data_IF_309820642827
#
_entry.id   IF_309820642827
#
_cell.length_a   1.000
_cell.length_b   1.000
_cell.length_c   1.000
_cell.angle_alpha   90.00
_cell.angle_beta   90.00
_cell.angle_gamma   90.00
#
_symmetry.space_group_name_H-M   'P 1'
#
loop_
_entity.id
_entity.type
_entity.pdbx_description
1 polymer ?
#
# COMPACT_ATOMS: atom_id res chain seq x y z
N UNK A 1 -42.43 0.70 -0.77
CA UNK A 1 -42.03 0.98 0.43
C UNK A 1 -40.39 1.27 0.98
N UNK A 2 -39.49 0.63 -0.17
CA UNK A 2 -38.14 0.66 -0.09
C UNK A 2 -37.61 2.11 -0.71
N UNK A 3 -38.43 2.96 -1.51
CA UNK A 3 -38.01 3.60 -2.32
C UNK A 3 -37.76 5.21 -1.49
N UNK A 4 -38.54 5.12 -0.33
CA UNK A 4 -38.60 6.40 0.37
C UNK A 4 -37.68 6.23 1.10
N UNK A 5 -37.19 5.07 2.07
CA UNK A 5 -36.12 5.14 2.94
C UNK A 5 -34.39 5.47 1.88
N UNK A 6 -34.49 5.08 1.05
CA UNK A 6 -33.12 5.80 0.29
C UNK A 6 -32.82 7.15 0.34
N UNK A 7 -34.05 7.71 0.05
CA UNK A 7 -34.20 9.59 0.12
C UNK A 7 -33.91 10.04 1.52
N UNK A 8 -34.05 9.77 2.51
CA UNK A 8 -34.27 10.26 3.77
C UNK A 8 -32.80 9.99 4.37
N UNK A 9 -31.86 8.73 3.91
CA UNK A 9 -30.35 8.39 4.46
C UNK A 9 -29.58 9.36 3.71
N UNK A 10 -29.70 9.73 2.10
CA UNK A 10 -29.06 10.77 1.02
C UNK A 10 -29.29 11.66 1.78
N UNK A 11 -30.42 12.21 2.37
CA UNK A 11 -30.50 13.92 2.70
C UNK A 11 -30.14 14.10 4.30
N UNK A 12 -30.33 12.85 4.97
CA UNK A 12 -29.72 13.14 6.49
C UNK A 12 -27.68 13.11 6.37
N UNK A 13 -27.61 12.71 5.35
CA UNK A 13 -25.94 12.74 5.03
C UNK A 13 -25.47 13.77 4.75
N UNK A 14 -26.33 14.86 3.78
CA UNK A 14 -25.90 16.39 3.10
C UNK A 14 -26.29 17.47 4.39
N UNK A 15 -26.89 17.14 5.23
CA UNK A 15 -27.69 18.23 6.14
C UNK A 15 -26.96 17.96 7.50
N UNK A 16 -25.66 16.87 7.68
CA UNK A 16 -24.90 17.14 8.64
C UNK A 16 -23.89 17.44 8.57
N UNK A 17 -23.46 18.43 7.57
CA UNK A 17 -22.11 18.65 7.42
C UNK A 17 -22.36 20.32 7.61
N UNK A 18 -23.58 20.73 8.13
CA UNK A 18 -24.13 21.91 8.33
C UNK A 18 -23.83 22.04 10.12
N UNK A 19 -24.21 21.19 10.76
CA UNK A 19 -24.05 21.24 12.08
C UNK A 19 -22.76 20.98 12.89
N UNK A 20 -21.78 20.61 12.23
CA UNK A 20 -20.78 20.21 13.24
C UNK A 20 -19.93 21.13 13.29
N UNK A 21 -19.25 21.52 14.74
CA UNK A 21 -18.21 22.41 15.12
C UNK A 21 -16.88 22.11 14.05
N UNK A 22 -15.82 23.03 14.71
CA UNK A 22 -14.63 22.91 14.18
C UNK A 22 -14.03 21.85 14.11
N UNK A 23 -14.21 21.41 15.41
CA UNK A 23 -13.56 20.24 16.33
C UNK A 23 -13.67 18.65 15.72
N UNK A 24 -14.68 19.19 14.45
CA UNK A 24 -15.06 17.47 14.06
C UNK A 24 -15.32 17.47 12.75
N UNK A 25 -14.59 16.31 12.54
CA UNK A 25 -13.92 16.01 10.46
C UNK A 25 -14.73 14.72 10.09
N UNK A 26 -15.54 14.78 9.16
CA UNK A 26 -15.88 13.35 8.52
C UNK A 26 -15.71 13.66 7.27
N UNK A 27 -15.23 12.44 6.42
CA UNK A 27 -15.23 12.26 5.40
C UNK A 27 -14.85 11.03 5.15
N UNK A 28 -15.05 10.62 3.30
CA UNK A 28 -14.47 8.89 3.23
C UNK A 28 -15.18 9.15 1.57
N UNK A 29 -15.48 8.24 1.01
CA UNK A 29 -15.99 7.35 -0.12
C UNK A 29 -16.52 6.51 -0.26
N UNK A 30 -17.06 5.68 -1.22
CA UNK A 30 -17.81 5.02 -1.40
C UNK A 30 -17.60 4.66 -3.48
N UNK A 31 -17.05 3.15 -3.70
CA UNK A 31 -16.45 2.83 -4.56
C UNK A 31 -16.99 1.78 -4.89
N UNK A 32 -17.63 1.68 -6.15
CA UNK A 32 -17.56 0.20 -7.32
C UNK A 32 -16.98 -0.01 -7.82
N UNK A 33 -16.38 -1.20 -8.14
CA UNK A 33 -15.78 -1.65 -8.67
C UNK A 33 -15.71 -3.10 -9.51
N UNK A 34 -16.44 -3.01 -11.18
CA UNK A 34 -16.27 -4.15 -11.60
C UNK A 34 -15.05 -4.51 -11.77
N UNK A 35 -15.07 -6.47 -12.22
CA UNK A 35 -13.26 -6.52 -12.54
C UNK A 35 -14.09 -8.19 -13.59
N UNK A 36 -13.36 -8.33 -13.91
CA UNK A 36 -13.11 -9.30 -15.36
C UNK A 36 -11.58 -9.90 -15.83
N UNK A 37 -11.80 -11.33 -14.95
CA UNK A 37 -9.93 -12.00 -14.51
C UNK A 37 -10.18 -12.85 -15.89
N UNK A 38 -8.85 -13.61 -15.91
CA UNK A 38 -8.68 -14.56 -17.36
C UNK A 38 -7.40 -14.56 -16.93
N UNK A 39 -7.08 -16.10 -16.28
CA UNK A 39 -6.11 -16.42 -15.77
C UNK A 39 -5.51 -17.94 -16.66
N UNK A 40 -4.44 -17.82 -16.88
CA UNK A 40 -3.82 -19.46 -17.80
C UNK A 40 -4.13 -20.70 -16.77
N UNK A 41 -4.50 -21.50 -17.53
CA UNK A 41 -5.32 -22.30 -16.24
C UNK A 41 -6.23 -22.75 -15.33
N UNK A 42 -7.23 -21.79 -15.58
CA UNK A 42 -8.63 -21.31 -15.38
C UNK A 42 -9.44 -21.52 -16.30
N UNK A 43 -10.06 -21.90 -16.85
CA UNK A 43 -10.81 -22.27 -18.30
C UNK A 43 -12.17 -21.12 -18.08
N UNK A 44 -12.64 -20.17 -17.01
CA UNK A 44 -13.48 -19.49 -17.33
C UNK A 44 -13.06 -18.23 -17.32
N UNK A 45 -13.57 -17.01 -17.90
CA UNK A 45 -13.79 -15.83 -16.93
C UNK A 45 -14.41 -15.67 -15.58
N UNK A 46 -13.58 -14.94 -14.90
CA UNK A 46 -13.86 -14.76 -13.40
C UNK A 46 -14.75 -13.29 -13.38
N UNK A 47 -15.69 -13.10 -13.00
CA UNK A 47 -16.47 -11.47 -12.75
C UNK A 47 -16.87 -11.14 -11.45
N UNK A 48 -16.16 -10.12 -10.98
CA UNK A 48 -16.68 -9.95 -9.59
C UNK A 48 -16.84 -8.45 -9.73
N UNK A 49 -18.12 -8.41 -8.30
CA UNK A 49 -18.18 -6.95 -7.99
C UNK A 49 -17.76 -6.55 -6.83
N UNK A 50 -17.49 -5.35 -6.46
CA UNK A 50 -17.42 -4.78 -5.21
C UNK A 50 -17.49 -3.67 -5.11
N UNK A 51 -18.21 -3.47 -3.82
CA UNK A 51 -18.71 -2.22 -3.12
C UNK A 51 -17.45 -2.30 -1.99
N UNK A 52 -17.01 -1.08 -1.94
CA UNK A 52 -15.92 -0.65 -1.21
C UNK A 52 -16.22 0.74 -0.30
N UNK A 53 -16.69 0.57 0.62
CA UNK A 53 -16.64 2.53 1.28
C UNK A 53 -16.07 2.54 2.66
N UNK A 54 -15.88 3.56 2.80
CA UNK A 54 -14.60 4.26 3.81
C UNK A 54 -15.69 5.38 4.53
N UNK A 55 -15.31 5.44 6.05
CA UNK A 55 -15.46 6.60 6.60
C UNK A 55 -14.44 7.11 7.36
N UNK A 56 -14.07 8.31 7.25
CA UNK A 56 -13.06 8.80 7.92
C UNK A 56 -13.83 10.07 9.13
N UNK A 57 -12.96 9.65 10.32
CA UNK A 57 -13.83 10.71 11.41
C UNK A 57 -12.23 11.10 12.16
N UNK A 58 -12.74 12.28 12.42
CA UNK A 58 -11.45 13.10 13.07
C UNK A 58 -12.28 13.93 13.91
N UNK A 59 -11.37 13.95 15.36
CA UNK A 59 -12.31 14.99 16.36
C UNK A 59 -11.27 15.59 17.08
N UNK A 60 -11.49 16.96 17.19
CA UNK A 60 -10.25 17.69 18.04
C UNK A 60 -10.62 17.83 19.65
N UNK A 61 -10.18 17.15 20.23
CA UNK A 61 -10.43 17.66 22.33
C UNK A 61 -10.38 19.00 22.45
N UNK A 62 -9.15 19.03 22.22
CA UNK A 62 -8.22 20.39 22.37
C UNK A 62 -7.32 21.02 20.95
N UNK A 63 -6.46 21.57 20.84
CA UNK A 63 -5.45 21.93 20.46
C UNK A 63 -4.23 21.00 20.23
N UNK A 64 -4.43 20.22 21.81
CA UNK A 64 -3.28 19.17 21.91
C UNK A 64 -4.27 17.88 21.74
N UNK A 65 -4.87 17.46 21.90
CA UNK A 65 -5.77 16.33 21.50
C UNK A 65 -6.90 16.32 20.21
N UNK A 66 -6.18 14.75 19.87
CA UNK A 66 -7.07 14.62 18.64
C UNK A 66 -7.56 12.78 18.85
N UNK A 67 -8.26 12.95 18.55
CA UNK A 67 -8.53 11.10 18.12
C UNK A 67 -9.00 10.92 16.50
N UNK A 68 -9.01 9.42 16.08
CA UNK A 68 -8.78 9.37 14.27
C UNK A 68 -9.37 8.11 14.49
N UNK A 69 -10.41 7.80 13.47
CA UNK A 69 -10.81 6.36 13.55
C UNK A 69 -11.49 6.62 12.03
N UNK A 70 -11.60 5.45 11.24
CA UNK A 70 -11.02 5.23 9.86
C UNK A 70 -11.94 3.50 9.74
N UNK A 71 -13.15 3.58 9.21
CA UNK A 71 -13.83 2.42 9.02
C UNK A 71 -14.13 2.17 7.39
N UNK A 72 -13.59 0.64 6.99
CA UNK A 72 -13.64 0.12 5.74
C UNK A 72 -14.67 -0.75 5.88
N UNK A 73 -15.58 -0.92 4.78
CA UNK A 73 -16.58 -2.12 4.38
C UNK A 73 -16.40 -2.23 3.01
N UNK A 74 -16.82 -3.68 2.88
CA UNK A 74 -16.46 -4.30 1.35
C UNK A 74 -17.16 -5.25 1.45
N UNK A 75 -17.84 -5.23 0.26
CA UNK A 75 -18.73 -6.16 -0.09
C UNK A 75 -18.55 -6.61 -1.50
N UNK A 76 -18.03 -7.97 -1.66
CA UNK A 76 -17.81 -8.75 -2.55
C UNK A 76 -18.64 -9.73 -3.32
N UNK A 77 -18.99 -10.05 -4.67
CA UNK A 77 -19.90 -10.66 -4.78
C UNK A 77 -19.34 -11.16 -5.95
N UNK A 78 -19.11 -12.63 -6.53
CA UNK A 78 -18.88 -12.70 -7.63
C UNK A 78 -18.12 -14.43 -7.46
N UNK A 79 -17.73 -14.66 -8.81
CA UNK A 79 -17.03 -16.05 -9.10
C UNK A 79 -15.99 -16.25 -8.40
N UNK A 80 -14.86 -15.53 -8.60
CA UNK A 80 -13.74 -15.95 -7.16
C UNK A 80 -13.76 -16.25 -6.01
N UNK A 81 -15.12 -15.12 -5.47
CA UNK A 81 -15.26 -16.02 -3.84
C UNK A 81 -15.80 -17.58 -4.17
N UNK A 82 -16.45 -17.30 -4.95
CA UNK A 82 -17.32 -19.24 -5.39
C UNK A 82 -15.97 -20.01 -5.42
N UNK A 83 -15.29 -20.25 -6.40
CA UNK A 83 -14.39 -21.12 -6.79
C UNK A 83 -12.91 -20.85 -5.94
N UNK A 84 -12.35 -19.59 -5.74
CA UNK A 84 -11.11 -19.33 -4.61
C UNK A 84 -11.91 -19.15 -2.92
N UNK A 85 -12.62 -19.79 -2.16
CA UNK A 85 -12.36 -20.05 -0.91
C UNK A 85 -11.69 -19.12 0.09
N UNK A 86 -9.93 -19.68 -0.52
CA UNK A 86 -9.03 -19.16 0.45
C UNK A 86 -8.55 -17.73 -0.08
N UNK A 87 -9.18 -16.99 -0.85
CA UNK A 87 -9.05 -15.85 -1.29
C UNK A 87 -9.69 -14.82 0.21
N UNK A 88 -10.80 -14.97 0.52
CA UNK A 88 -11.16 -14.51 2.02
C UNK A 88 -10.19 -15.04 3.03
N UNK A 89 -9.82 -15.39 3.53
CA UNK A 89 -8.74 -15.82 4.52
C UNK A 89 -8.23 -14.44 4.73
N UNK A 90 -7.25 -14.13 3.50
CA UNK A 90 -6.22 -13.13 2.78
C UNK A 90 -6.80 -11.80 3.57
N UNK A 91 -7.99 -12.14 3.57
CA UNK A 91 -8.80 -10.03 4.02
C UNK A 91 -8.31 -10.01 5.70
N UNK A 92 -8.54 -10.83 6.33
CA UNK A 92 -8.29 -11.21 8.21
C UNK A 92 -6.95 -11.86 8.33
N UNK A 93 -6.11 -11.63 7.49
CA UNK A 93 -4.47 -12.08 7.77
C UNK A 93 -3.74 -11.18 8.22
N UNK A 94 -4.16 -9.88 8.93
CA UNK A 94 -3.15 -8.78 8.70
C UNK A 94 -2.85 -9.00 10.79
N UNK A 95 -1.82 -9.15 10.75
CA UNK A 95 -0.73 -9.00 11.84
C UNK A 95 -0.88 -7.65 12.67
N UNK A 96 -2.40 -7.79 13.30
CA UNK A 96 -2.70 -6.62 14.08
C UNK A 96 -2.43 -7.25 15.77
N UNK A 97 -1.93 -5.63 16.39
CA UNK A 97 -2.00 -6.35 18.13
C UNK A 97 -3.87 -6.69 18.57
N UNK A 98 -4.28 -6.27 17.92
CA UNK A 98 -5.74 -5.82 18.29
C UNK A 98 -6.66 -6.20 16.95
N UNK A 99 -7.19 -7.67 17.61
CA UNK A 99 -8.70 -8.01 16.20
C UNK A 99 -9.91 -6.78 16.09
N UNK A 100 -9.90 -6.06 14.87
CA UNK A 100 -10.67 -4.68 15.00
C UNK A 100 -11.60 -5.11 13.10
N UNK A 101 -11.24 -6.36 12.77
CA UNK A 101 -11.64 -6.88 11.80
C UNK A 101 -12.94 -7.89 11.77
N UNK A 102 -14.22 -8.08 10.94
CA UNK A 102 -14.61 -9.11 11.00
C UNK A 102 -15.74 -9.55 9.63
N UNK A 103 -16.59 -10.31 9.63
CA UNK A 103 -16.69 -10.58 8.81
C UNK A 103 -18.39 -10.82 8.94
N UNK A 104 -18.99 -9.87 8.68
CA UNK A 104 -20.82 -9.42 8.63
C UNK A 104 -21.31 -10.56 8.49
N UNK A 105 -20.99 -11.21 7.11
CA UNK A 105 -21.88 -12.19 6.81
C UNK A 105 -20.41 -12.67 5.93
N UNK A 106 -20.71 -14.29 5.60
CA UNK A 106 -20.36 -14.67 4.22
C UNK A 106 -21.05 -15.76 3.63
N UNK A 107 -21.13 -15.75 2.62
CA UNK A 107 -21.97 -16.79 1.52
C UNK A 107 -20.87 -17.64 0.31
N UNK A 108 -21.49 -18.55 0.15
CA UNK A 108 -20.79 -19.28 -1.58
C UNK A 108 -20.37 -18.62 -2.36
N UNK A 109 -21.27 -16.94 -2.80
CA UNK A 109 -20.47 -16.20 -3.47
C UNK A 109 -20.76 -14.65 -3.35
N UNK A 110 -20.66 -14.47 -1.88
CA UNK A 110 -20.92 -12.98 -1.32
C UNK A 110 -19.67 -12.95 -0.16
N UNK A 111 -19.25 -11.79 0.08
CA UNK A 111 -18.77 -11.53 1.61
C UNK A 111 -18.93 -10.33 2.03
N UNK A 112 -19.41 -9.94 3.04
CA UNK A 112 -19.48 -8.90 3.35
C UNK A 112 -18.11 -8.39 4.71
N UNK A 113 -16.73 -7.30 4.51
CA UNK A 113 -15.63 -7.69 5.47
C UNK A 113 -15.68 -6.20 6.38
N UNK A 114 -15.45 -5.78 7.10
CA UNK A 114 -16.01 -4.60 7.76
C UNK A 114 -14.18 -4.76 8.42
N UNK A 115 -13.40 -3.54 8.70
CA UNK A 115 -12.72 -3.10 9.55
C UNK A 115 -12.28 -1.94 9.36
N UNK A 116 -11.91 -1.53 10.90
CA UNK A 116 -11.40 -0.53 11.58
C UNK A 116 -9.73 -0.42 11.17
N UNK A 117 -9.49 0.73 10.35
CA UNK A 117 -8.21 0.34 9.76
C UNK A 117 -7.65 1.66 10.37
N UNK A 118 -8.11 2.71 10.98
CA UNK A 118 -7.67 3.61 11.89
C UNK A 118 -8.18 4.05 12.91
N UNK A 119 -7.69 4.09 13.80
CA UNK A 119 -8.30 4.05 15.14
C UNK A 119 -6.68 4.61 16.66
N UNK A 120 -6.74 5.87 16.27
CA UNK A 120 -5.62 6.36 16.92
C UNK A 120 -5.80 8.00 17.93
N UNK A 121 -5.30 7.77 19.18
CA UNK A 121 -5.15 9.00 19.63
C UNK A 121 -3.99 9.53 19.70
N UNK A 122 -3.77 11.00 19.32
CA UNK A 122 -2.68 11.94 19.24
C UNK A 122 -2.69 13.08 20.62
N UNK A 123 -1.54 13.08 20.91
CA UNK A 123 -1.38 14.15 21.67
C UNK A 123 -0.40 14.81 20.95
N UNK A 124 -0.19 16.33 20.97
CA UNK A 124 0.25 17.25 20.66
C UNK A 124 1.07 18.52 21.51
N UNK A 125 2.59 18.40 21.53
CA UNK A 125 3.30 19.74 22.36
C UNK A 125 4.01 20.36 21.49
N UNK A 126 4.97 21.19 22.03
CA UNK A 126 5.54 22.07 20.96
C UNK A 126 6.46 22.13 19.95
N UNK A 127 6.79 20.72 19.96
CA UNK A 127 7.60 20.00 19.36
C UNK A 127 7.94 18.60 19.77
N UNK A 128 6.70 18.03 20.32
CA UNK A 128 6.30 16.66 20.39
C UNK A 128 4.88 15.82 20.08
N UNK A 129 5.41 15.36 19.28
CA UNK A 129 4.00 14.58 19.09
C UNK A 129 3.98 12.77 19.78
N UNK A 130 2.98 12.22 20.30
CA UNK A 130 3.01 11.12 20.88
C UNK A 130 1.55 10.34 20.22
N UNK A 131 1.36 9.31 19.41
CA UNK A 131 0.14 8.23 18.95
C UNK A 131 0.46 7.52 19.35
N UNK A 132 -0.78 7.33 19.75
CA UNK A 132 -1.16 5.66 20.62
C UNK A 132 -2.38 5.03 19.49
N UNK A 133 -2.01 3.96 18.83
CA UNK A 133 -3.28 3.11 18.22
C UNK A 133 -2.96 2.64 16.98
N UNK A 134 -3.90 2.45 16.55
CA UNK A 134 -4.01 1.65 15.15
C UNK A 134 -3.61 2.91 14.05
N UNK A 135 -2.46 3.27 13.71
CA UNK A 135 -2.24 4.25 12.58
C UNK A 135 -1.18 4.47 11.24
N UNK A 136 -0.85 4.66 10.75
CA UNK A 136 -0.07 4.72 9.24
C UNK A 136 1.40 5.47 9.70
N UNK A 137 2.10 4.34 9.72
CA UNK A 137 3.83 4.74 9.59
C UNK A 137 4.22 4.36 8.17
N UNK A 138 4.68 5.83 7.30
CA UNK A 138 5.06 5.44 6.09
C UNK A 138 6.30 6.00 5.94
N UNK A 139 7.99 5.34 6.16
CA UNK A 139 8.96 5.88 5.73
C UNK A 139 9.97 5.68 4.49
N UNK A 140 9.34 5.11 3.40
CA UNK A 140 9.78 5.38 2.18
C UNK A 140 9.89 6.44 1.99
N UNK A 141 10.54 6.76 0.97
CA UNK A 141 10.82 8.08 -0.16
C UNK A 141 10.47 7.12 -1.31
N UNK A 142 10.91 6.43 -2.11
CA UNK A 142 10.65 5.98 -3.38
C UNK A 142 9.48 5.92 -3.65
N UNK A 143 8.84 6.01 -5.21
CA UNK A 143 7.52 5.81 -5.50
C UNK A 143 6.94 5.14 -5.70
N UNK A 144 7.52 3.75 -6.00
CA UNK A 144 7.14 2.53 -5.85
C UNK A 144 6.88 1.26 -4.77
N UNK A 145 9.16 0.71 -4.86
CA UNK A 145 9.26 0.20 -3.73
C UNK A 145 9.69 1.05 -2.70
N UNK A 146 9.33 0.59 -1.28
CA UNK A 146 9.89 1.21 -0.31
C UNK A 146 10.28 0.56 -0.09
N UNK A 147 11.39 0.43 0.28
CA UNK A 147 12.31 -0.82 1.13
C UNK A 147 12.71 -0.54 3.05
N UNK A 148 12.60 0.68 2.64
CA UNK A 148 12.88 0.88 4.25
C UNK A 148 11.16 1.56 4.76
N UNK A 149 10.27 1.09 4.22
CA UNK A 149 8.90 1.27 4.74
C UNK A 149 8.57 -0.06 5.37
N UNK A 150 9.37 -0.71 6.86
CA UNK A 150 8.83 -1.73 7.56
C UNK A 150 7.34 -1.84 7.93
N UNK A 151 6.77 -1.04 8.31
CA UNK A 151 5.03 -0.96 8.75
C UNK A 151 4.61 -1.35 8.22
N UNK A 152 4.49 -0.80 6.60
CA UNK A 152 3.71 -1.01 5.62
C UNK A 152 4.07 -0.89 4.64
N UNK A 153 4.44 -2.20 4.01
CA UNK A 153 4.96 -2.09 2.80
C UNK A 153 3.48 -2.89 1.60
N UNK A 154 3.96 -2.21 0.65
CA UNK A 154 2.74 -2.13 -0.56
C UNK A 154 3.52 -2.54 -1.71
N UNK A 155 2.39 -3.74 -2.08
CA UNK A 155 2.36 -4.23 -2.91
C UNK A 155 1.96 -3.33 -4.56
N UNK A 156 2.51 -2.75 -5.70
CA UNK A 156 1.75 -2.23 -6.80
C UNK A 156 0.88 -2.29 -7.53
N UNK A 157 0.93 -3.98 -7.29
CA UNK A 157 -0.05 -4.79 -8.17
C UNK A 157 -1.79 -4.63 -7.28
N UNK A 158 -1.54 -4.46 -5.81
CA UNK A 158 -2.96 -3.90 -5.75
C UNK A 158 -3.57 -2.22 -6.03
N UNK A 159 -3.54 -2.01 -7.31
CA UNK A 159 -4.36 -0.34 -7.59
C UNK A 159 -5.56 0.09 -6.75
N UNK A 160 -6.32 -1.21 -6.33
CA UNK A 160 -7.07 -0.11 -5.43
C UNK A 160 -6.92 0.23 -4.07
N UNK A 161 -5.75 0.22 -3.64
CA UNK A 161 -5.43 0.26 -2.67
C UNK A 161 -5.17 1.92 -2.07
N UNK A 162 -5.91 2.51 -1.79
CA UNK A 162 -5.88 4.34 -2.00
C UNK A 162 -5.13 4.36 -0.47
N UNK A 163 -5.10 3.86 0.02
CA UNK A 163 -4.29 4.21 1.80
C UNK A 163 -3.62 2.96 2.17
N UNK A 164 -2.63 3.44 3.11
CA UNK A 164 -1.62 2.08 3.18
C UNK A 164 -2.21 1.38 4.08
N UNK A 165 -1.87 0.14 4.88
CA UNK A 165 -2.28 -0.58 5.67
C UNK A 165 -1.88 0.26 6.89
N UNK A 166 -2.20 -0.02 7.80
CA UNK A 166 -2.10 0.24 9.64
C UNK A 166 -0.74 -0.18 10.42
N UNK A 167 -0.41 0.24 11.20
CA UNK A 167 0.05 -0.43 12.58
C UNK A 167 -0.30 -0.15 13.88
N UNK A 168 -0.76 -1.22 14.87
CA UNK A 168 -0.92 -1.09 16.17
C UNK A 168 0.52 -0.30 17.07
N UNK A 169 0.56 0.62 17.31
CA UNK A 169 2.04 1.10 17.64
C UNK A 169 1.84 2.72 18.48
N UNK A 170 2.60 2.42 19.51
CA UNK A 170 3.17 4.15 20.03
C UNK A 170 3.94 4.35 19.10
N UNK A 171 3.95 5.74 18.92
CA UNK A 171 5.26 6.86 18.26
C UNK A 171 4.88 7.62 18.78
N UNK A 172 6.54 8.06 18.96
CA UNK A 172 7.05 9.77 19.31
C UNK A 172 8.03 10.49 18.07
N UNK A 173 7.72 11.66 17.90
CA UNK A 173 7.78 12.42 16.71
C UNK A 173 8.40 13.88 18.07
N UNK A 174 9.53 14.20 17.97
CA UNK A 174 10.36 15.18 18.47
C UNK A 174 10.79 15.45 16.94
N UNK A 175 10.62 17.36 17.37
CA UNK A 175 10.95 18.15 16.35
C UNK A 175 11.97 19.42 16.61
N UNK A 176 12.91 18.66 16.60
CA UNK A 176 14.38 19.61 17.01
C UNK A 176 13.90 21.02 16.41
N UNK A 177 13.85 20.99 14.87
CA UNK A 177 14.01 21.99 14.40
C UNK A 177 13.14 21.77 13.07
N UNK A 178 12.57 22.40 12.57
CA UNK A 178 11.59 22.86 10.99
C UNK A 178 12.20 21.28 10.15
N UNK A 179 13.74 21.56 9.79
CA UNK A 179 14.22 20.72 9.24
C UNK A 179 14.70 19.53 9.27
N UNK A 180 14.13 19.00 10.78
CA UNK A 180 14.98 17.65 11.09
C UNK A 180 13.34 17.15 12.00
N UNK A 181 13.90 15.85 12.78
CA UNK A 181 12.92 14.97 13.30
C UNK A 181 13.18 13.93 13.28
N UNK A 182 12.91 13.63 14.96
CA UNK A 182 13.57 12.21 15.24
C UNK A 182 11.83 11.64 15.42
N UNK A 183 11.94 10.20 14.92
CA UNK A 183 10.70 9.37 15.12
C UNK A 183 10.57 7.99 15.17
N UNK A 184 10.43 7.82 16.87
CA UNK A 184 10.41 6.60 16.97
C UNK A 184 8.82 5.93 17.06
N UNK A 185 8.84 4.53 16.79
CA UNK A 185 8.05 3.42 16.54
C UNK A 185 8.04 2.70 16.94
N UNK A 186 6.98 2.08 17.92
CA UNK A 186 7.19 0.41 18.48
C UNK A 186 5.59 -0.37 18.61
N UNK A 187 5.86 -1.35 17.68
CA UNK A 187 4.61 -2.33 17.33
C UNK A 187 4.59 -3.40 18.50
N UNK A 188 3.93 -3.51 19.34
CA UNK A 188 3.84 -4.34 20.50
C UNK A 188 3.33 -5.91 20.11
N UNK A 189 3.07 -6.11 18.63
CA UNK A 189 2.92 -7.44 18.31
C UNK A 189 3.23 -8.96 18.85
N UNK A 190 2.40 -9.79 19.69
CA UNK A 190 2.85 -11.00 20.31
C UNK A 190 3.84 -11.68 19.02
N UNK A 191 3.48 -11.90 17.88
CA UNK A 191 4.31 -12.67 17.10
C UNK A 191 5.05 -11.50 16.45
N UNK A 192 4.84 -10.93 15.89
CA UNK A 192 5.75 -9.76 14.99
C UNK A 192 6.27 -8.77 16.05
N UNK A 193 6.76 -8.49 17.07
CA UNK A 193 7.22 -6.84 17.52
C UNK A 193 7.67 -6.39 16.93
N UNK A 194 8.17 -5.37 16.28
CA UNK A 194 9.37 -4.23 16.17
C UNK A 194 9.22 -2.95 16.93
N UNK A 195 10.34 -2.68 16.50
CA UNK A 195 10.84 -1.38 17.23
C UNK A 195 11.84 -0.56 16.12
N UNK A 196 11.55 0.70 15.60
CA UNK A 196 12.52 1.42 14.74
C UNK A 196 12.46 2.95 14.94
N UNK A 197 13.84 3.27 14.90
CA UNK A 197 14.27 4.93 15.45
C UNK A 197 14.49 5.34 13.51
N UNK A 198 13.45 6.47 13.11
CA UNK A 198 14.40 7.30 12.32
C UNK A 198 14.37 8.58 12.68
N UNK A 199 15.37 9.06 12.14
CA UNK A 199 16.40 10.35 12.20
C UNK A 199 15.55 11.34 10.42
N UNK A 200 15.04 12.30 10.47
CA UNK A 200 15.10 12.66 9.04
C UNK A 200 15.78 14.30 9.63
N UNK A 201 16.91 14.62 8.25
CA UNK A 201 17.14 15.63 8.28
C UNK A 201 17.24 16.26 6.98
N UNK A 202 16.93 17.70 6.40
CA UNK A 202 16.89 18.58 5.67
C UNK A 202 18.48 18.76 5.06
N UNK A 203 19.19 18.81 3.94
CA UNK A 203 20.79 19.58 3.96
C UNK A 203 20.69 19.00 2.00
N UNK A 204 21.41 20.65 1.31
CA UNK A 204 21.26 21.11 0.07
C UNK A 204 20.07 20.76 -0.58
N UNK A 205 19.11 20.93 -0.34
CA UNK A 205 17.77 20.84 -0.89
C UNK A 205 17.34 19.41 -1.14
N UNK A 206 18.03 18.60 -0.29
CA UNK A 206 17.68 17.13 -0.39
C UNK A 206 17.20 16.51 1.42
N UNK A 207 16.30 15.79 1.40
CA UNK A 207 15.81 15.09 2.36
C UNK A 207 16.45 13.68 2.38
N UNK A 208 17.28 13.44 3.66
CA UNK A 208 17.79 12.52 4.08
C UNK A 208 17.43 11.63 5.48
N UNK A 209 16.77 10.58 5.11
CA UNK A 209 16.48 9.63 6.58
C UNK A 209 17.36 8.38 6.60
N UNK A 210 18.00 8.46 8.19
CA UNK A 210 18.72 7.07 8.70
C UNK A 210 17.64 6.43 9.42
N UNK A 211 17.46 5.23 9.44
CA UNK A 211 16.45 4.23 10.16
C UNK A 211 17.10 2.85 10.80
N UNK A 212 16.74 2.58 12.05
CA UNK A 212 17.82 1.67 12.51
C UNK A 212 16.39 0.71 13.64
N UNK A 213 16.13 -0.10 13.79
CA UNK A 213 15.24 -1.05 14.57
C UNK A 213 15.93 -2.65 14.25
N UNK A 214 14.85 -2.62 14.99
CA UNK A 214 14.56 -4.68 14.87
C UNK A 214 12.56 -4.85 14.18
N UNK A 215 12.81 -5.68 13.30
CA UNK A 215 11.65 -6.60 12.71
C UNK A 215 11.94 -7.44 11.76
N UNK A 216 10.67 -8.42 12.00
CA UNK A 216 10.75 -9.66 11.35
C UNK A 216 12.00 -10.76 12.09
N UNK A 217 11.93 -10.53 13.41
CA UNK A 217 13.10 -11.01 14.10
C UNK A 217 14.66 -10.62 13.82
N UNK A 218 14.76 -9.88 13.12
CA UNK A 218 16.17 -9.00 12.25
C UNK A 218 16.48 -7.66 13.10
N UNK A 219 17.57 -7.24 13.03
CA UNK A 219 18.22 -6.22 12.91
C UNK A 219 18.07 -5.72 12.07
N UNK A 220 18.16 -4.19 11.49
CA UNK A 220 18.44 -3.64 10.61
C UNK A 220 18.41 -2.01 10.39
N UNK A 221 19.16 -1.56 9.48
CA UNK A 221 19.32 -0.11 9.07
C UNK A 221 18.81 -0.04 7.75
N UNK A 222 18.29 1.34 7.46
CA UNK A 222 17.98 1.67 6.35
C UNK A 222 18.97 3.17 6.20
N UNK A 223 18.74 4.00 4.98
CA UNK A 223 18.90 4.73 4.72
C UNK A 223 18.47 5.19 3.32
N UNK A 224 17.83 6.62 2.92
CA UNK A 224 17.00 6.88 2.31
C UNK A 224 17.30 8.50 1.78
N UNK A 225 17.27 8.79 0.44
CA UNK A 225 16.96 10.23 0.51
C UNK A 225 16.02 11.01 -0.91
N UNK A 226 15.37 11.46 -0.94
CA UNK A 226 14.24 12.08 -2.46
C UNK A 226 15.21 13.65 -2.16
N UNK A 227 14.99 14.22 -3.07
CA UNK A 227 16.07 15.42 -3.70
C UNK A 227 15.67 15.47 -5.37
N UNK A 228 16.03 16.79 -5.95
CA UNK A 228 15.92 16.77 -7.12
C UNK A 228 17.60 17.48 -8.10
N UNK A 229 17.34 16.61 -9.54
CA UNK A 229 18.47 16.75 -10.23
C UNK A 229 17.98 17.64 -10.95
N UNK A 230 17.76 18.99 -11.48
CA UNK A 230 17.74 19.67 -12.52
C UNK A 230 16.35 19.71 -13.04
N UNK A 231 15.09 19.36 -11.90
CA UNK A 231 14.27 19.07 -12.02
C UNK A 231 13.79 18.24 -12.40
N UNK A 232 14.36 17.27 -12.31
CA UNK A 232 14.10 15.60 -12.10
C UNK A 232 13.93 15.17 -10.83
N UNK A 233 13.13 14.80 -10.16
CA UNK A 233 13.07 13.68 -9.07
C UNK A 233 13.85 12.65 -9.03
N UNK A 234 14.91 12.81 -7.98
CA UNK A 234 16.00 12.11 -7.81
C UNK A 234 16.07 11.18 -5.91
N UNK A 235 15.56 9.85 -6.07
CA UNK A 235 15.26 9.43 -4.78
C UNK A 235 16.02 8.02 -4.94
N UNK A 236 16.39 7.60 -3.31
CA UNK A 236 16.53 6.07 -3.37
C UNK A 236 16.68 5.79 -1.94
N UNK A 237 17.11 4.37 -1.83
CA UNK A 237 16.97 3.74 -0.54
C UNK A 237 17.55 2.21 -0.58
N UNK A 238 18.60 2.71 0.85
CA UNK A 238 19.27 1.09 1.19
C UNK A 238 18.53 0.49 2.29
N UNK A 239 18.26 -0.53 2.37
CA UNK A 239 18.31 -1.42 3.62
C UNK A 239 18.73 -2.59 3.75
N UNK A 240 19.30 -2.09 4.80
CA UNK A 240 20.27 -3.71 5.00
C UNK A 240 19.63 -4.59 6.44
N UNK A 241 19.79 -5.81 6.45
CA UNK A 241 19.16 -6.47 7.60
C UNK A 241 20.12 -7.89 8.22
N UNK A 242 20.45 -8.26 9.19
CA UNK A 242 21.54 -8.81 9.99
C UNK A 242 20.56 -9.80 10.64
N UNK A 243 20.49 -11.30 10.36
CA UNK A 243 19.57 -12.33 11.50
C UNK A 243 20.79 -12.43 12.49
N UNK A 244 20.48 -12.34 14.00
CA UNK A 244 21.21 -12.88 14.75
C UNK A 244 21.23 -14.72 14.88
N UNK A 245 20.24 -15.38 14.45
CA UNK A 245 20.18 -16.69 14.52
C UNK A 245 19.48 -17.17 12.83
N UNK A 246 20.31 -18.16 12.58
CA UNK A 246 19.43 -19.15 11.45
C UNK A 246 18.23 -19.01 11.26
N UNK A 247 17.41 -18.36 10.45
CA UNK A 247 15.94 -18.54 10.32
C UNK A 247 15.68 -19.76 10.14
N UNK A 248 14.96 -20.79 11.01
CA UNK A 248 14.51 -22.08 10.67
C UNK A 248 13.27 -21.95 10.01
N UNK A 249 13.19 -21.57 8.13
CA UNK A 249 12.31 -22.05 7.61
C UNK A 249 12.18 -23.73 7.42
N UNK A 250 11.07 -24.01 7.08
CA UNK A 250 10.75 -25.46 7.16
C UNK A 250 10.38 -25.75 5.43
N UNK A 251 10.81 -24.74 4.85
CA UNK A 251 10.81 -25.15 3.07
C UNK A 251 12.77 -25.04 3.23
N UNK A 252 12.81 -26.23 2.60
CA UNK A 252 14.60 -26.22 1.52
C UNK A 252 14.54 -25.52 0.38
N UNK A 253 15.13 -24.71 0.27
CA UNK A 253 16.05 -24.10 -0.39
C UNK A 253 15.94 -22.39 -0.47
N UNK A 254 14.61 -22.55 0.85
CA UNK A 254 14.06 -21.02 0.80
C UNK A 254 14.98 -19.83 1.07
N UNK A 255 14.93 -18.25 0.48
CA UNK A 255 15.89 -17.60 0.38
C UNK A 255 16.71 -17.38 2.38
N UNK A 256 15.59 -17.68 3.18
CA UNK A 256 16.54 -17.76 5.15
C UNK A 256 17.08 -19.09 5.15
N UNK A 257 17.21 -19.95 4.52
CA UNK A 257 18.41 -20.96 4.76
C UNK A 257 19.72 -20.70 4.11
N UNK A 258 19.64 -19.76 3.18
CA UNK A 258 20.93 -19.52 2.77
C UNK A 258 21.71 -17.81 3.01
N UNK A 259 21.30 -17.24 3.48
CA UNK A 259 21.96 -15.79 3.92
C UNK A 259 21.37 -15.10 4.96
N UNK A 260 22.30 -14.76 6.37
CA UNK A 260 21.77 -13.92 7.26
C UNK A 260 21.60 -12.43 7.18
N UNK A 261 21.99 -12.14 5.51
CA UNK A 261 22.26 -10.91 5.67
C UNK A 261 21.63 -10.61 4.32
N UNK A 262 20.80 -9.23 4.11
CA UNK A 262 20.39 -9.24 3.06
C UNK A 262 20.30 -7.61 2.84
N UNK A 263 20.70 -7.42 1.29
CA UNK A 263 20.60 -5.90 0.83
C UNK A 263 19.39 -5.37 0.21
N UNK A 264 18.84 -4.64 -0.09
CA UNK A 264 17.63 -4.00 -0.35
C UNK A 264 18.33 -2.75 -1.31
N UNK A 265 18.29 -2.83 -2.24
CA UNK A 265 18.30 -1.18 -3.12
C UNK A 265 17.33 -0.63 -3.67
N UNK A 266 16.64 0.56 -3.96
CA UNK A 266 16.45 0.91 -4.71
C UNK A 266 16.71 2.28 -5.24
N UNK A 267 16.65 2.73 -6.77
CA UNK A 267 16.99 4.01 -6.96
C UNK A 267 15.85 4.33 -8.28
N UNK A 268 15.10 5.45 -7.71
CA UNK A 268 13.87 6.30 -8.55
C UNK A 268 14.38 7.65 -9.30
N UNK A 269 13.69 7.39 -10.67
CA UNK A 269 13.88 8.68 -11.36
C UNK A 269 12.99 9.39 -11.95
N UNK A 270 12.21 10.49 -11.72
CA UNK A 270 11.01 10.91 -12.11
C UNK A 270 11.01 12.56 -12.77
N UNK A 271 10.42 12.94 -13.83
CA UNK A 271 10.54 14.19 -14.43
C UNK A 271 8.81 13.94 -15.34
N UNK A 272 8.75 15.44 -15.21
CA UNK A 272 7.36 15.80 -15.82
C UNK A 272 7.68 17.32 -16.79
N UNK A 273 7.71 16.79 -18.00
CA UNK A 273 7.50 17.91 -18.82
C UNK A 273 6.55 18.79 -19.37
N UNK A 274 6.84 20.23 -19.88
CA UNK A 274 5.94 21.17 -19.93
C UNK A 274 4.66 20.49 -20.66
N UNK A 275 4.72 19.80 -21.33
CA UNK A 275 3.58 19.08 -22.27
C UNK A 275 2.79 18.69 -21.10
N UNK A 276 2.93 18.17 -20.04
CA UNK A 276 2.56 17.04 -18.96
C UNK A 276 2.59 15.68 -19.35
N UNK A 277 3.59 15.08 -20.46
CA UNK A 277 4.06 14.15 -20.46
C UNK A 277 4.92 13.77 -19.10
N UNK A 278 4.62 12.69 -18.22
CA UNK A 278 5.28 11.99 -16.48
C UNK A 278 5.92 11.14 -17.38
N UNK A 279 7.25 11.01 -17.12
CA UNK A 279 8.09 9.17 -17.12
C UNK A 279 8.43 9.08 -15.51
N UNK A 280 8.31 8.29 -15.39
CA UNK A 280 9.21 7.68 -14.03
C UNK A 280 9.86 6.31 -14.20
N UNK A 281 11.13 6.07 -13.74
CA UNK A 281 12.24 4.80 -13.55
C UNK A 281 11.95 4.24 -12.09
N UNK A 282 11.83 3.20 -11.89
CA UNK A 282 12.57 2.67 -10.26
C UNK A 282 13.45 1.25 -10.84
N UNK A 283 14.57 1.18 -10.16
CA UNK A 283 15.37 -0.23 -10.39
C UNK A 283 15.48 -0.73 -8.96
N UNK A 284 14.85 -1.67 -8.51
CA UNK A 284 15.03 -2.48 -7.19
C UNK A 284 15.90 -3.89 -7.67
N UNK A 285 16.96 -3.96 -6.40
CA UNK A 285 17.98 -4.86 -6.26
C UNK A 285 18.38 -5.26 -5.04
N UNK A 286 18.12 -6.90 -5.26
CA UNK A 286 17.85 -7.38 -3.81
C UNK A 286 19.09 -8.68 -4.09
N UNK A 287 20.33 -8.73 -3.07
CA UNK A 287 21.72 -9.35 -2.97
C UNK A 287 21.31 -10.87 -3.37
N UNK A 288 20.16 -11.28 -1.98
CA UNK A 288 19.64 -12.59 -2.15
C UNK A 288 19.24 -12.67 -3.08
N UNK A 289 17.96 -12.10 -3.68
CA UNK A 289 16.95 -12.54 -4.74
C UNK A 289 17.22 -13.24 -5.94
N UNK A 290 16.12 -13.82 -6.50
CA UNK A 290 16.57 -15.53 -7.03
C UNK A 290 17.05 -14.76 -8.60
N UNK A 291 16.98 -15.79 -9.84
CA UNK A 291 17.06 -15.30 -11.14
C UNK A 291 16.75 -16.53 -12.15
N UNK A 292 16.41 -17.28 -11.28
CA UNK A 292 15.65 -18.65 -11.84
C UNK A 292 14.33 -18.90 -11.15
N UNK A 293 13.39 -19.36 -11.73
CA UNK A 293 11.93 -20.04 -11.16
C UNK A 293 11.84 -19.23 -10.05
N UNK A 294 11.75 -17.91 -10.12
CA UNK A 294 11.58 -16.22 -9.56
C UNK A 294 10.23 -16.83 -8.30
N UNK A 295 9.26 -17.28 -9.10
CA UNK A 295 8.33 -17.01 -9.06
C UNK A 295 7.63 -17.97 -7.63
N UNK A 296 7.92 -19.01 -7.68
CA UNK A 296 8.43 -19.91 -6.89
C UNK A 296 8.35 -19.12 -5.10
N UNK A 297 9.20 -17.94 -5.20
CA UNK A 297 9.69 -17.92 -4.20
C UNK A 297 9.30 -16.34 -3.25
N UNK A 298 7.80 -16.40 -3.88
CA UNK A 298 7.41 -14.94 -3.40
C UNK A 298 6.65 -15.13 -2.23
N UNK A 299 5.83 -15.97 -1.98
CA UNK A 299 5.92 -15.86 -0.55
C UNK A 299 6.97 -16.56 0.59
N UNK A 300 8.10 -16.71 0.66
CA UNK A 300 9.47 -16.71 0.96
C UNK A 300 9.40 -15.17 1.03
N UNK A 301 9.42 -14.28 0.07
CA UNK A 301 9.66 -12.93 0.30
C UNK A 301 9.42 -12.36 1.01
N UNK A 302 7.99 -12.70 0.49
CA UNK A 302 6.75 -11.41 1.62
C UNK A 302 7.48 -11.59 3.33
N UNK A 303 7.74 -12.84 3.91
CA UNK A 303 7.94 -13.73 4.97
C UNK A 303 9.15 -12.97 5.79
N UNK A 304 10.31 -12.69 4.67
CA UNK A 304 11.42 -12.06 5.10
C UNK A 304 11.40 -10.67 4.83
N UNK A 305 10.18 -10.20 4.18
CA UNK A 305 9.93 -8.49 4.47
C UNK A 305 10.74 -8.12 3.07
N UNK A 306 11.35 -9.07 2.08
CA UNK A 306 11.50 -8.39 0.18
C UNK A 306 10.09 -7.97 -0.24
N UNK A 307 10.37 -7.31 -0.80
CA UNK A 307 9.02 -6.44 -1.69
C UNK A 307 9.30 -7.25 -2.89
N UNK A 308 9.72 -8.02 -3.29
CA UNK A 308 10.05 -9.16 -4.58
C UNK A 308 10.87 -10.19 -4.83
N UNK A 309 11.23 -11.20 -4.93
CA UNK A 309 12.21 -12.28 -4.98
C UNK A 309 13.28 -12.55 -5.76
N UNK A 310 12.64 -11.68 -6.47
CA UNK A 310 13.94 -11.35 -8.11
C UNK A 310 15.30 -10.41 -7.55
N UNK A 311 16.32 -10.94 -7.88
CA UNK A 311 17.56 -10.35 -7.94
C UNK A 311 17.51 -8.71 -8.32
N UNK A 312 16.83 -8.39 -9.63
CA UNK A 312 16.50 -7.30 -10.36
C UNK A 312 15.14 -6.95 -10.46
N UNK A 313 14.37 -6.42 -10.43
CA UNK A 313 13.32 -5.50 -11.20
C UNK A 313 13.31 -3.81 -11.22
N UNK A 314 12.70 -3.81 -13.02
CA UNK A 314 12.84 -2.53 -13.32
C UNK A 314 11.08 -1.70 -13.48
N UNK A 315 10.45 -0.80 -13.25
CA UNK A 315 9.65 0.10 -13.36
C UNK A 315 9.27 0.95 -14.35
N UNK A 316 8.86 1.06 -14.73
CA UNK A 316 8.55 1.84 -16.17
C UNK A 316 7.08 2.53 -15.96
N UNK A 317 6.70 4.06 -15.82
CA UNK A 317 5.77 4.56 -15.91
C UNK A 317 6.17 5.95 -16.85
N UNK A 318 4.81 5.89 -17.45
CA UNK A 318 4.45 7.52 -18.90
C UNK A 318 3.00 7.84 -18.58
N UNK A 319 2.99 8.93 -18.12
CA UNK A 319 1.69 9.25 -18.19
C UNK A 319 1.59 10.58 -18.72
N UNK A 320 -0.10 10.93 -19.44
CA UNK A 320 -0.39 12.14 -20.30
C UNK A 320 -1.44 12.55 -19.57
N UNK A 321 -1.32 13.54 -19.61
CA UNK A 321 -2.96 14.68 -19.33
C UNK A 321 -3.01 15.01 -21.07
N UNK A 322 -4.66 14.48 -20.75
CA UNK A 322 -5.56 14.57 -22.28
C UNK A 322 -6.31 15.76 -22.30
N UNK A 323 -6.77 15.96 -20.72
CA UNK A 323 -7.25 17.34 -20.50
C UNK A 323 -7.48 17.42 -18.85
N UNK A 324 -7.83 18.63 -18.54
CA UNK A 324 -7.58 18.79 -17.14
C UNK A 324 -8.52 17.84 -16.00
N UNK A 325 -9.42 17.38 -17.33
CA UNK A 325 -10.28 16.32 -16.04
C UNK A 325 -10.09 14.67 -16.79
N UNK A 326 -9.12 14.54 -17.52
CA UNK A 326 -8.43 13.05 -18.27
C UNK A 326 -7.21 12.99 -18.26
N UNK A 327 -7.13 11.69 -18.13
CA UNK A 327 -5.44 11.33 -17.83
C UNK A 327 -5.14 9.76 -18.31
N UNK A 328 -3.93 9.50 -19.26
CA UNK A 328 -3.41 7.92 -19.00
C UNK A 328 -2.44 7.91 -18.85
N UNK A 329 -2.15 6.36 -17.94
CA UNK A 329 -0.95 6.05 -17.51
C UNK A 329 -0.44 4.62 -18.41
N UNK A 330 0.60 4.93 -18.21
CA UNK A 330 1.16 2.74 -18.95
C UNK A 330 2.43 2.64 -18.30
N UNK A 331 2.39 1.81 -17.08
CA UNK A 331 3.29 1.07 -16.26
C UNK A 331 3.21 0.25 -16.61
N UNK A 332 4.77 -0.52 -16.71
CA UNK A 332 5.67 -1.48 -17.13
C UNK A 332 6.25 -2.19 -15.66
N UNK A 333 5.91 -3.51 -15.47
CA UNK A 333 6.82 -3.73 -14.20
C UNK A 333 7.93 -4.95 -15.20
N UNK A 334 8.85 -4.87 -14.98
CA UNK A 334 9.80 -5.94 -15.87
C UNK A 334 10.70 -6.77 -15.15
N UNK A 335 10.85 -8.00 -14.72
CA UNK A 335 11.64 -8.92 -14.45
C UNK A 335 12.52 -9.25 -15.60
N UNK A 336 14.11 -8.70 -15.71
CA UNK A 336 15.59 -9.03 -16.58
C UNK A 336 15.76 -10.32 -16.75
N UNK A 337 15.68 -10.97 -15.87
CA UNK A 337 16.47 -12.53 -15.37
C UNK A 337 15.00 -13.55 -16.05
N UNK A 338 14.14 -13.83 -15.82
CA UNK A 338 13.12 -14.79 -16.11
C UNK A 338 11.87 -13.87 -17.77
N UNK A 339 12.23 -12.50 -17.96
CA UNK A 339 11.90 -11.50 -19.27
C UNK A 339 10.27 -11.95 -18.90
N UNK A 340 9.40 -11.85 -17.60
CA UNK A 340 8.31 -11.91 -17.20
C UNK A 340 7.81 -10.11 -17.01
N UNK A 341 6.48 -9.54 -17.17
CA UNK A 341 6.73 -8.60 -16.98
C UNK A 341 5.00 -8.30 -16.89
N UNK A 342 4.49 -7.27 -16.57
CA UNK A 342 3.25 -6.80 -16.42
C UNK A 342 2.98 -5.57 -16.66
N UNK A 343 1.71 -5.33 -17.97
CA UNK A 343 1.46 -4.26 -18.15
C UNK A 343 0.07 -3.76 -17.37
N UNK A 344 -0.27 -2.29 -16.78
CA UNK A 344 -0.77 -1.61 -16.16
C UNK A 344 -1.35 -0.43 -17.02
N UNK A 345 -2.15 -0.31 -18.56
CA UNK A 345 -2.52 0.33 -18.82
C UNK A 345 -4.05 1.25 -18.16
N UNK A 346 -3.68 2.64 -17.76
CA UNK A 346 -4.96 2.94 -16.98
C UNK A 346 -5.69 4.20 -17.63
N UNK A 347 -6.67 4.41 -17.60
CA UNK A 347 -7.63 6.01 -17.93
C UNK A 347 -8.41 6.31 -16.84
N UNK A 348 -8.24 7.58 -16.34
CA UNK A 348 -8.77 8.40 -15.23
C UNK A 348 -9.09 8.99 -15.72
N UNK A 349 -10.69 9.78 -15.40
CA UNK A 349 -11.58 10.57 -15.86
C UNK A 349 -12.36 11.54 -14.51
N UNK A 350 -12.33 12.66 -14.32
CA UNK A 350 -13.05 13.17 -13.08
C UNK A 350 -14.54 13.15 -14.20
N UNK A 351 -15.32 12.88 -13.63
CA UNK A 351 -17.09 12.72 -14.43
C UNK A 351 -17.51 13.76 -13.31
N UNK A 352 -17.25 13.85 -12.15
CA UNK A 352 -18.17 15.26 -11.46
C UNK A 352 -17.06 15.64 -10.73
N UNK A 353 -17.47 16.44 -9.90
CA UNK A 353 -16.58 17.40 -8.72
C UNK A 353 -15.98 16.46 -7.65
N UNK A 354 -16.79 15.10 -7.47
CA UNK A 354 -16.81 14.17 -6.45
C UNK A 354 -16.92 12.58 -7.09
N UNK A 355 -16.96 12.74 -7.92
CA UNK A 355 -16.82 11.18 -8.72
C UNK A 355 -16.29 11.26 -10.50
N UNK A 356 -15.15 10.09 -9.82
CA UNK A 356 -13.71 9.60 -10.44
C UNK A 356 -14.46 8.72 -11.21
N UNK A 357 -14.56 8.20 -13.04
CA UNK A 357 -14.03 6.55 -13.43
C UNK A 357 -12.58 6.86 -13.53
N UNK A 358 -12.11 5.40 -13.40
CA UNK A 358 -10.87 4.47 -13.90
C UNK A 358 -11.70 3.67 -14.42
N UNK A 359 -10.48 3.19 -15.36
CA UNK A 359 -10.73 1.88 -16.20
C UNK A 359 -9.01 1.41 -16.32
N UNK A 360 -8.81 0.27 -15.59
CA UNK A 360 -7.54 -0.06 -15.50
C UNK A 360 -7.23 -1.84 -16.13
N UNK A 361 -6.45 -2.26 -16.72
CA UNK A 361 -6.37 -3.43 -17.21
C UNK A 361 -5.00 -4.53 -16.69
N UNK A 362 -4.39 -5.00 -15.88
CA UNK A 362 -3.07 -5.79 -15.72
C UNK A 362 -3.63 -7.06 -16.75
N UNK A 363 -2.14 -6.90 -17.43
CA UNK A 363 -1.57 -8.36 -17.77
C UNK A 363 -0.86 -8.70 -17.89
N UNK A 364 -0.56 -9.60 -17.44
CA UNK A 364 0.55 -10.38 -16.85
C UNK A 364 1.32 -11.38 -18.55
N UNK A 365 2.06 -11.76 -18.02
CA UNK A 365 3.31 -12.39 -19.46
C UNK A 365 4.38 -12.84 -18.49
N UNK A 366 4.96 -14.62 -18.65
CA UNK A 366 5.92 -15.14 -18.61
C UNK A 366 5.89 -16.56 -18.43
N UNK A 367 7.14 -17.02 -18.47
CA UNK A 367 6.90 -18.59 -18.47
C UNK A 367 6.76 -18.78 -17.36
N UNK A 368 5.92 -20.29 -17.08
CA UNK A 368 5.79 -20.78 -16.20
C UNK A 368 7.17 -20.55 -14.55
N UNK A 369 6.15 -20.95 -13.52
CA UNK A 369 7.26 -20.51 -12.35
C UNK A 369 8.41 -18.85 -12.49
N UNK A 370 7.88 -17.86 -13.74
CA UNK A 370 8.14 -16.68 -13.20
C UNK A 370 7.95 -15.87 -12.41
N UNK A 371 8.58 -14.66 -12.08
CA UNK A 371 8.01 -13.86 -11.02
C UNK A 371 6.52 -13.40 -11.65
N UNK A 372 5.94 -13.11 -12.64
CA UNK A 372 4.54 -12.28 -13.29
C UNK A 372 3.71 -13.40 -14.01
N UNK A 373 3.82 -14.83 -13.31
CA UNK A 373 2.94 -16.02 -14.03
C UNK A 373 2.08 -16.28 -12.46
N UNK A 374 1.13 -16.86 -13.22
CA UNK A 374 0.78 -17.02 -14.44
C UNK A 374 0.06 -15.96 -15.40
N UNK A 375 0.21 -16.54 -16.75
CA UNK A 375 0.03 -15.43 -18.04
C UNK A 375 -2.06 -15.06 -17.66
N UNK A 376 -2.12 -13.79 -17.96
CA UNK A 376 -3.29 -13.93 -18.01
C UNK A 376 -3.40 -11.96 -18.00
N UNK A 377 -4.97 -11.57 -17.88
CA UNK A 377 -5.33 -10.19 -17.65
C UNK A 377 -6.29 -10.12 -16.77
N UNK A 378 -6.70 -9.20 -16.05
CA UNK A 378 -7.31 -8.80 -14.71
C UNK A 378 -8.22 -7.18 -15.70
N UNK A 379 -9.09 -7.19 -15.85
CA UNK A 379 -9.72 -5.74 -16.37
C UNK A 379 -10.80 -5.27 -15.54
N UNK A 380 -10.59 -3.79 -14.82
CA UNK A 380 -11.32 -2.87 -13.99
C UNK A 380 -11.94 -1.53 -14.34
N UNK A 381 -12.96 -1.35 -13.74
CA UNK A 381 -13.91 -0.39 -14.32
C UNK A 381 -14.39 0.09 -12.28
N UNK A 382 -13.92 0.90 -12.18
CA UNK A 382 -13.81 2.02 -10.97
C UNK A 382 -14.77 3.06 -11.21
N UNK A 383 -15.87 3.66 -10.29
CA UNK A 383 -16.38 4.65 -10.04
C UNK A 383 -16.14 5.16 -8.59
N UNK A 384 -15.59 5.99 -8.18
CA UNK A 384 -15.55 6.44 -6.69
C UNK A 384 -16.25 7.83 -6.49
N UNK A 385 -17.35 7.82 -5.34
CA UNK A 385 -17.27 9.08 -5.13
C UNK A 385 -16.93 9.54 -3.64
N UNK A 386 -15.93 10.54 -3.47
CA UNK A 386 -16.04 10.99 -2.15
C UNK A 386 -16.71 11.96 -1.76
N UNK A 387 -16.91 12.06 -0.44
CA UNK A 387 -17.27 12.88 0.50
C UNK A 387 -16.82 14.07 1.43
#
# INVERSE_FOLDING_TARGET
MFCKIKSTILISLAFTQLLFSQDFQIGGYSKYLFSLSKIKGINENLIDHTLHSRINIKYFFSDKFSFSAGIRDKIIYGESIEKFPAITEGFSQKEYSFDLDSYFWKKENTINYIEIDRLSFDWYADNLQISLGRQRIAWGTSLVWNVTDIFNPISILDFDYEERPAVDAIRFQFFPAVTSKIDLAINPSKDNASAALQFFFNKYEYDFYLTLGYNLQRYFTGFSWSGDISGAGFRGEFFFTDSPNKMKFKIPNSFASESRKQLSVVLSLDYTFENSLYIHTELLYNNIGKTKDIGLYSLDALKIGMLSPSKINLFYQTGYNLSALSRIDLIVLHNPYDQSFVLLPTFSYSLLQNLDLSIVSLYFNGRDFSEYSPNGFIFFTRFKYSF
#
